data_IF_799053397649
#
_entry.id   IF_799053397649
#
_cell.length_a   1.000
_cell.length_b   1.000
_cell.length_c   1.000
_cell.angle_alpha   90.00
_cell.angle_beta   90.00
_cell.angle_gamma   90.00
#
_symmetry.space_group_name_H-M   'P 1'
#
loop_
_entity.id
_entity.type
_entity.pdbx_description
1 polymer ?
#
# COMPACT_ATOMS: atom_id res chain seq x y z
N UNK A 1 11.03 2.64 -22.90
CA UNK A 1 10.59 3.47 -21.26
C UNK A 1 11.69 4.37 -21.13
N UNK A 2 10.59 5.15 -20.76
CA UNK A 2 10.71 6.75 -19.91
C UNK A 2 12.09 6.94 -19.23
N UNK A 3 11.75 5.76 -18.17
CA UNK A 3 12.29 5.52 -17.20
C UNK A 3 12.90 4.00 -16.57
N UNK A 4 13.69 4.40 -15.19
CA UNK A 4 13.89 2.74 -14.73
C UNK A 4 12.65 2.52 -13.85
N UNK A 5 12.00 0.96 -13.98
CA UNK A 5 11.09 0.27 -13.63
C UNK A 5 11.41 -0.93 -13.55
N UNK A 6 10.67 -1.36 -12.13
CA UNK A 6 11.18 -2.69 -12.05
C UNK A 6 10.16 -3.44 -12.05
N UNK A 7 9.77 -4.79 -13.00
CA UNK A 7 9.02 -5.73 -13.65
C UNK A 7 8.58 -6.39 -12.46
N UNK A 8 7.11 -7.00 -12.02
CA UNK A 8 7.25 -7.72 -10.92
C UNK A 8 7.63 -9.01 -11.00
N UNK A 9 7.64 -9.62 -12.40
CA UNK A 9 8.26 -10.86 -12.06
C UNK A 9 9.36 -11.10 -13.77
N UNK A 10 9.96 -11.74 -14.05
CA UNK A 10 10.60 -12.01 -15.17
C UNK A 10 10.11 -12.86 -16.24
N UNK A 11 8.79 -13.64 -15.80
CA UNK A 11 8.05 -15.03 -16.66
C UNK A 11 6.90 -14.28 -16.91
N UNK A 12 6.26 -14.29 -15.45
CA UNK A 12 4.52 -15.01 -15.51
C UNK A 12 3.91 -13.49 -15.69
N UNK A 13 4.51 -11.96 -14.86
CA UNK A 13 3.70 -10.90 -15.03
C UNK A 13 5.17 -9.73 -15.13
N UNK A 14 4.86 -9.83 -16.69
CA UNK A 14 6.61 -8.75 -17.12
C UNK A 14 5.99 -7.41 -17.67
N UNK A 15 5.60 -7.05 -16.37
CA UNK A 15 4.95 -5.59 -16.25
C UNK A 15 5.43 -5.00 -15.26
N UNK A 16 5.97 -3.61 -15.43
CA UNK A 16 5.62 -2.63 -14.39
C UNK A 16 4.19 -2.14 -13.67
N UNK A 17 3.99 -2.85 -12.36
CA UNK A 17 2.78 -2.50 -11.71
C UNK A 17 2.88 -0.57 -10.96
N UNK A 18 2.01 0.25 -11.23
CA UNK A 18 2.29 1.20 -10.75
C UNK A 18 2.31 1.66 -8.45
N UNK A 19 1.34 0.73 -8.63
CA UNK A 19 1.59 0.97 -6.89
C UNK A 19 3.04 -0.08 -6.74
N UNK A 20 3.41 -0.99 -7.06
CA UNK A 20 4.97 -2.27 -6.83
C UNK A 20 5.92 -0.83 -7.30
N UNK A 21 5.95 0.10 -7.45
CA UNK A 21 7.76 0.46 -7.43
C UNK A 21 7.64 1.45 -6.03
N UNK A 22 6.48 1.98 -5.47
CA UNK A 22 6.64 2.31 -3.76
C UNK A 22 7.39 0.91 -3.07
N UNK A 23 6.94 -0.18 -3.13
CA UNK A 23 7.27 -1.35 -2.55
C UNK A 23 8.91 -1.39 -2.45
N UNK A 24 9.41 -1.53 -4.15
CA UNK A 24 10.79 -1.08 -4.78
C UNK A 24 11.68 0.01 -4.01
N UNK A 25 10.87 1.10 -3.80
CA UNK A 25 11.32 2.47 -2.88
C UNK A 25 11.76 2.09 -1.30
N UNK A 26 10.69 0.94 -0.98
CA UNK A 26 10.80 0.43 0.46
C UNK A 26 12.27 0.05 0.69
N UNK A 27 12.41 -1.12 -0.25
CA UNK A 27 13.40 -2.10 -0.80
C UNK A 27 14.88 -1.30 -1.45
N UNK A 28 15.04 -0.17 -1.37
CA UNK A 28 16.27 0.58 -1.66
C UNK A 28 17.54 0.76 -0.34
N UNK A 29 16.92 -0.06 0.57
CA UNK A 29 17.98 -0.34 1.96
C UNK A 29 18.65 0.77 2.06
N UNK A 30 17.93 2.16 2.14
CA UNK A 30 18.68 3.19 2.74
C UNK A 30 19.17 4.22 1.57
N UNK A 31 19.76 3.87 0.87
CA UNK A 31 20.06 4.80 -0.46
C UNK A 31 18.42 5.21 -0.71
N UNK A 32 18.54 6.79 -0.49
CA UNK A 32 17.48 7.75 -0.68
C UNK A 32 17.32 8.44 -1.83
N UNK A 33 18.24 8.35 -3.15
CA UNK A 33 18.55 8.77 -4.42
C UNK A 33 17.59 7.31 -5.13
N UNK A 34 18.14 6.03 -4.30
CA UNK A 34 17.52 5.09 -5.63
C UNK A 34 15.69 5.02 -4.62
N UNK A 35 15.59 5.05 -3.72
CA UNK A 35 14.37 5.13 -3.29
C UNK A 35 13.10 6.16 -4.45
N UNK A 36 13.70 7.40 -4.15
CA UNK A 36 13.14 8.66 -4.46
C UNK A 36 12.89 8.23 -6.01
N UNK A 37 13.96 7.75 -6.80
CA UNK A 37 14.04 7.21 -8.37
C UNK A 37 12.28 6.62 -8.07
N UNK A 38 12.71 5.47 -7.40
CA UNK A 38 11.70 4.38 -7.30
C UNK A 38 9.74 5.11 -7.20
N UNK A 39 10.10 5.80 -6.17
CA UNK A 39 8.91 6.72 -6.34
C UNK A 39 8.30 7.69 -7.08
N UNK A 40 9.65 8.09 -8.20
CA UNK A 40 9.01 8.98 -9.04
C UNK A 40 9.11 8.34 -10.25
N UNK A 41 9.16 6.96 -10.67
CA UNK A 41 9.10 6.29 -11.88
C UNK A 41 7.96 6.07 -12.63
N UNK A 42 6.37 6.26 -11.96
CA UNK A 42 5.56 5.92 -13.00
C UNK A 42 4.46 7.55 -12.74
N UNK A 43 5.35 8.15 -12.73
CA UNK A 43 5.09 9.48 -13.02
C UNK A 43 5.44 10.37 -14.16
N UNK A 44 6.51 9.62 -14.90
CA UNK A 44 6.92 10.18 -16.17
C UNK A 44 5.31 10.26 -17.40
N UNK A 45 4.39 8.66 -16.67
CA UNK A 45 3.60 7.92 -17.27
C UNK A 45 2.33 8.67 -17.08
N UNK A 46 2.29 9.62 -16.03
CA UNK A 46 1.07 10.36 -15.65
C UNK A 46 0.38 10.71 -16.42
N UNK A 47 -1.05 11.11 -16.74
CA UNK A 47 -2.01 11.40 -17.85
C UNK A 47 -2.30 12.56 -17.23
N UNK A 48 -2.60 13.93 -17.76
CA UNK A 48 -3.16 15.44 -18.10
C UNK A 48 -3.92 15.64 -16.68
N UNK A 49 -5.05 14.51 -16.54
CA UNK A 49 -6.13 14.85 -15.61
C UNK A 49 -5.17 14.13 -13.88
N UNK A 50 -3.93 13.62 -14.31
CA UNK A 50 -3.46 13.31 -12.74
C UNK A 50 -3.26 11.79 -12.43
N UNK A 51 -3.75 10.86 -13.01
CA UNK A 51 -3.36 9.37 -13.17
C UNK A 51 -2.20 8.87 -13.15
N UNK A 52 -1.89 8.15 -13.04
CA UNK A 52 -0.54 7.05 -13.08
C UNK A 52 -1.19 5.74 -13.66
N UNK A 53 -0.77 4.88 -14.67
CA UNK A 53 -0.77 3.86 -15.30
C UNK A 53 -1.04 3.01 -14.21
N UNK A 54 -2.00 1.62 -14.39
CA UNK A 54 -2.19 0.44 -13.51
C UNK A 54 -1.34 -0.24 -13.95
N UNK A 55 -0.31 0.02 -15.02
CA UNK A 55 0.66 -0.88 -15.16
C UNK A 55 1.68 -0.38 -16.83
N UNK A 56 2.88 -0.30 -16.77
CA UNK A 56 3.41 0.01 -17.89
C UNK A 56 4.72 -1.52 -18.44
N UNK A 57 4.73 -1.94 -19.66
CA UNK A 57 5.82 -2.59 -20.02
C UNK A 57 5.91 -2.21 -21.47
N UNK A 58 6.89 -2.89 -21.97
CA UNK A 58 7.15 -2.70 -23.35
C UNK A 58 6.52 -3.15 -24.72
N UNK A 59 5.50 -3.32 -24.34
CA UNK A 59 4.40 -3.46 -25.80
C UNK A 59 3.16 -2.85 -25.62
N UNK A 60 2.30 -2.48 -24.12
CA UNK A 60 1.43 -1.63 -23.76
C UNK A 60 1.18 -0.88 -22.25
N UNK A 61 0.46 -0.48 -22.69
CA UNK A 61 0.49 0.01 -20.75
C UNK A 61 -1.20 0.92 -20.49
N UNK A 62 -1.71 0.42 -19.22
CA UNK A 62 -2.76 0.56 -18.75
C UNK A 62 -3.52 1.68 -17.86
N UNK A 63 -4.55 2.16 -17.97
CA UNK A 63 -5.28 3.14 -17.24
C UNK A 63 -6.70 2.83 -16.80
N UNK A 64 -6.76 1.87 -17.16
CA UNK A 64 -8.07 0.82 -16.82
C UNK A 64 -8.34 0.90 -15.58
N UNK A 65 -7.76 0.02 -14.88
CA UNK A 65 -7.33 0.28 -13.60
C UNK A 65 -6.79 1.05 -12.41
N UNK A 66 -7.04 1.70 -11.05
CA UNK A 66 -6.27 2.85 -10.63
C UNK A 66 -5.26 1.71 -10.05
N UNK A 67 -4.46 2.45 -9.32
CA UNK A 67 -3.69 2.18 -8.84
C UNK A 67 -3.88 2.24 -6.60
N UNK A 68 -3.56 1.55 -5.98
CA UNK A 68 -3.74 1.98 -5.22
C UNK A 68 -2.80 2.82 -4.24
N UNK A 69 -3.11 3.97 -3.42
CA UNK A 69 -2.57 5.30 -3.65
C UNK A 69 -1.42 4.74 -2.43
N UNK A 70 -0.71 3.69 -2.43
CA UNK A 70 1.11 3.96 -1.40
C UNK A 70 1.94 4.45 -0.89
N UNK A 71 2.25 5.46 -2.52
CA UNK A 71 2.72 6.45 -2.30
C UNK A 71 3.29 7.15 -1.17
N UNK A 72 2.05 7.72 -0.08
CA UNK A 72 2.45 8.13 1.29
C UNK A 72 2.80 7.23 2.19
N UNK A 73 2.69 6.34 2.31
CA UNK A 73 2.93 5.00 2.88
C UNK A 73 4.45 4.61 2.81
N UNK A 74 5.04 4.36 1.39
CA UNK A 74 6.08 4.56 0.95
C UNK A 74 6.80 5.57 1.61
N UNK A 75 7.04 6.77 1.50
CA UNK A 75 7.14 7.92 1.68
C UNK A 75 7.46 7.95 3.61
N UNK A 76 6.39 7.48 4.07
CA UNK A 76 6.98 7.27 5.66
C UNK A 76 7.70 6.81 6.36
N UNK A 77 8.08 5.59 5.26
CA UNK A 77 8.84 4.31 5.41
C UNK A 77 10.23 4.63 4.91
N UNK A 78 10.62 5.46 3.94
CA UNK A 78 11.69 5.58 3.46
C UNK A 78 11.95 7.15 4.71
N UNK A 79 11.54 7.87 4.89
CA UNK A 79 11.86 8.75 5.78
C UNK A 79 12.47 8.36 6.98
N UNK A 80 11.67 7.46 7.80
CA UNK A 80 12.12 7.05 8.94
C UNK A 80 13.31 5.93 8.76
N UNK A 81 13.79 5.36 7.38
CA UNK A 81 14.69 4.61 7.11
C UNK A 81 15.98 5.23 6.51
N UNK A 82 15.96 6.10 5.69
CA UNK A 82 17.07 6.80 4.58
C UNK A 82 17.30 8.18 5.16
N UNK A 83 18.57 8.72 5.78
CA UNK A 83 18.75 10.14 5.76
C UNK A 83 18.45 10.94 4.57
N UNK A 84 18.01 11.77 4.44
CA UNK A 84 17.59 13.02 3.58
C UNK A 84 18.21 14.19 3.53
N UNK A 85 19.59 14.26 4.23
CA UNK A 85 20.30 15.23 4.09
C UNK A 85 20.75 15.41 2.38
N UNK A 86 21.05 14.26 1.44
CA UNK A 86 21.56 14.43 0.12
C UNK A 86 20.21 15.01 -1.04
N UNK A 87 19.11 15.06 -0.33
CA UNK A 87 17.93 15.67 -1.33
C UNK A 87 17.55 17.17 -0.63
N UNK A 88 17.51 17.67 -1.98
CA UNK A 88 17.40 18.93 -2.01
C UNK A 88 15.67 19.80 -2.62
N UNK A 89 15.62 20.81 -2.14
CA UNK A 89 14.54 21.40 -2.19
C UNK A 89 13.72 21.04 -3.56
N UNK A 90 14.25 21.45 -4.76
CA UNK A 90 13.90 20.81 -5.84
C UNK A 90 13.72 19.68 -6.05
N UNK A 91 13.86 18.61 -5.21
CA UNK A 91 13.77 16.86 -5.42
C UNK A 91 12.05 16.97 -4.61
N UNK A 92 11.94 17.65 -3.44
CA UNK A 92 10.51 17.52 -3.10
C UNK A 92 9.82 18.31 -3.89
N UNK A 93 9.83 19.17 -3.95
CA UNK A 93 9.08 19.94 -5.56
C UNK A 93 8.62 19.05 -6.40
N UNK A 94 9.58 18.21 -7.04
CA UNK A 94 9.35 17.86 -8.48
C UNK A 94 8.45 16.37 -7.80
N UNK A 95 8.69 15.55 -6.80
CA UNK A 95 7.79 14.51 -6.36
C UNK A 95 6.57 15.06 -5.84
N UNK A 96 6.56 16.38 -5.39
CA UNK A 96 5.17 16.98 -4.93
C UNK A 96 4.47 17.47 -6.04
N UNK A 97 5.15 17.94 -7.02
CA UNK A 97 4.15 18.39 -8.48
C UNK A 97 3.31 17.39 -8.62
N UNK A 98 4.14 16.10 -8.92
CA UNK A 98 3.75 14.95 -9.63
C UNK A 98 2.70 13.88 -8.53
N UNK A 99 2.75 14.08 -7.42
CA UNK A 99 1.84 13.24 -6.36
C UNK A 99 0.42 13.55 -6.27
N UNK A 100 0.75 15.22 -5.92
CA UNK A 100 -0.41 16.15 -5.80
C UNK A 100 -1.34 15.99 -6.74
N UNK A 101 -0.60 16.23 -8.39
CA UNK A 101 -1.91 15.79 -9.28
C UNK A 101 -2.41 13.85 -9.17
N UNK A 102 -1.89 13.56 -8.56
CA UNK A 102 -2.57 12.04 -8.35
C UNK A 102 -3.22 12.20 -7.02
N UNK A 103 -3.06 12.66 -6.26
CA UNK A 103 -3.90 13.25 -5.38
C UNK A 103 -4.92 13.24 -5.63
N UNK A 104 -4.84 14.90 -6.36
CA UNK A 104 -5.82 15.27 -6.62
C UNK A 104 -6.85 14.38 -7.85
N UNK A 105 -6.63 13.86 -8.33
CA UNK A 105 -7.06 13.08 -9.42
C UNK A 105 -8.40 11.66 -8.44
N UNK A 106 -7.01 11.00 -7.68
CA UNK A 106 -7.86 10.22 -6.84
C UNK A 106 -9.05 10.89 -6.11
N UNK A 107 -9.21 11.93 -5.35
CA UNK A 107 -10.29 12.69 -4.34
C UNK A 107 -11.29 13.29 -5.42
N UNK A 108 -10.46 13.67 -6.55
CA UNK A 108 -12.06 14.33 -7.69
C UNK A 108 -12.26 13.22 -8.64
N UNK A 109 -11.60 12.36 -9.47
CA UNK A 109 -12.77 11.19 -10.28
C UNK A 109 -12.62 10.35 -9.79
N UNK A 110 -12.30 9.51 -8.21
CA UNK A 110 -12.57 8.33 -7.63
C UNK A 110 -13.50 8.42 -6.63
N UNK A 111 -14.43 9.71 -6.59
CA UNK A 111 -15.94 9.77 -5.74
C UNK A 111 -16.66 10.04 -6.57
N UNK A 112 -17.54 8.95 -7.22
CA UNK A 112 -18.86 8.71 -7.92
C UNK A 112 -20.13 9.21 -7.34
N UNK A 113 -20.42 8.75 -6.65
CA UNK A 113 -21.31 9.42 -5.59
C UNK A 113 -20.94 11.17 -4.96
N UNK A 114 -20.31 11.63 -5.32
CA UNK A 114 -19.57 12.77 -4.46
C UNK A 114 -19.66 12.85 -2.86
N UNK A 115 -19.39 11.54 -2.22
CA UNK A 115 -19.45 11.71 -0.80
C UNK A 115 -18.11 12.23 -0.23
N UNK A 116 -16.81 12.78 -0.62
CA UNK A 116 -15.61 13.23 -0.53
C UNK A 116 -15.11 11.66 -0.05
N UNK A 117 -15.19 10.66 -0.38
CA UNK A 117 -14.40 9.07 0.29
C UNK A 117 -13.97 8.56 -1.26
N UNK A 118 -12.92 8.52 -1.39
CA UNK A 118 -12.37 7.63 -2.68
C UNK A 118 -13.02 6.53 -2.60
N UNK A 119 -12.79 5.53 -4.00
CA UNK A 119 -13.59 4.14 -4.01
C UNK A 119 -12.49 3.13 -4.89
N UNK A 120 -12.78 2.12 -4.63
CA UNK A 120 -12.22 1.40 -5.85
C UNK A 120 -13.42 0.53 -6.71
N UNK A 121 -13.16 0.58 -7.93
CA UNK A 121 -14.38 -0.20 -8.34
C UNK A 121 -14.05 -0.78 -8.96
N UNK A 122 -12.67 -1.40 -8.91
CA UNK A 122 -12.51 -3.12 -9.20
C UNK A 122 -11.06 -3.94 -8.13
N UNK A 123 -11.47 -4.82 -8.25
CA UNK A 123 -10.38 -5.64 -6.83
C UNK A 123 -9.26 -5.25 -7.26
N UNK A 124 -8.96 -5.57 -8.61
CA UNK A 124 -7.25 -5.45 -8.92
C UNK A 124 -6.49 -4.22 -8.80
N UNK A 125 -7.24 -3.24 -8.02
CA UNK A 125 -6.86 -1.99 -7.58
C UNK A 125 -6.18 -1.80 -6.50
N UNK A 126 -6.38 -3.18 -5.66
CA UNK A 126 -6.03 -3.04 -4.20
C UNK A 126 -5.12 -4.97 -4.28
N UNK A 127 -5.45 -5.53 -4.74
CA UNK A 127 -5.05 -6.98 -4.64
C UNK A 127 -5.35 -7.84 -3.27
N UNK A 128 -5.66 -6.71 -2.22
CA UNK A 128 -6.34 -7.44 -0.48
C UNK A 128 -7.42 -7.15 -0.78
N UNK A 129 -8.49 -6.49 -1.27
CA UNK A 129 -9.92 -6.77 -1.19
C UNK A 129 -10.88 -8.27 -2.07
N UNK A 130 -11.49 -8.45 -1.26
CA UNK A 130 -12.30 -9.56 -2.42
C UNK A 130 -13.10 -9.18 -3.21
N UNK A 131 -12.94 -9.90 -4.62
CA UNK A 131 -13.86 -9.83 -5.83
C UNK A 131 -15.38 -9.29 -4.78
N UNK A 132 -15.64 -10.18 -4.29
CA UNK A 132 -17.35 -10.14 -3.65
C UNK A 132 -17.62 -9.08 -2.67
N UNK A 133 -16.82 -8.36 -2.60
CA UNK A 133 -16.91 -7.28 -2.07
C UNK A 133 -17.69 -5.88 -3.49
N UNK A 134 -17.41 -5.92 -4.50
CA UNK A 134 -17.94 -5.40 -5.54
C UNK A 134 -19.47 -5.98 -6.16
N UNK A 135 -20.08 -6.74 -5.37
CA UNK A 135 -21.18 -7.08 -6.00
C UNK A 135 -21.91 -6.00 -6.81
N UNK A 136 -22.65 -6.78 -7.95
CA UNK A 136 -23.24 -6.20 -8.98
C UNK A 136 -22.27 -4.77 -9.67
N UNK A 137 -21.24 -5.17 -9.71
CA UNK A 137 -20.15 -4.17 -10.32
C UNK A 137 -20.37 -2.89 -9.67
N UNK A 138 -20.62 -2.79 -8.38
CA UNK A 138 -20.72 -1.69 -7.73
C UNK A 138 -19.36 -0.93 -7.01
N UNK A 139 -19.05 0.05 -6.97
CA UNK A 139 -17.47 0.86 -6.36
C UNK A 139 -17.93 0.76 -4.87
N UNK A 140 -16.18 0.74 -4.47
CA UNK A 140 -16.62 0.32 -2.85
C UNK A 140 -15.69 1.30 -2.04
N UNK A 141 -16.15 1.49 -1.10
CA UNK A 141 -15.72 2.88 -0.38
C UNK A 141 -14.33 2.07 0.88
N UNK A 142 -13.30 2.24 1.02
CA UNK A 142 -12.86 0.66 1.79
C UNK A 142 -11.98 1.63 2.70
N UNK A 143 -11.87 0.81 3.68
CA UNK A 143 -11.24 1.59 4.90
C UNK A 143 -9.63 1.60 4.60
N UNK A 144 -9.28 0.55 3.81
CA UNK A 144 -8.29 0.46 3.28
C UNK A 144 -7.41 1.61 2.77
N UNK A 145 -8.44 1.86 1.25
CA UNK A 145 -8.34 2.61 0.61
C UNK A 145 -8.04 4.52 1.08
N UNK A 146 -8.86 4.41 2.49
CA UNK A 146 -8.64 5.96 3.41
C UNK A 146 -7.78 5.83 3.89
N UNK A 147 -6.94 5.01 4.46
CA UNK A 147 -5.86 5.11 4.85
C UNK A 147 -4.86 5.61 4.37
N UNK A 148 -4.78 4.53 3.45
CA UNK A 148 -3.43 5.18 2.17
C UNK A 148 -3.89 6.59 1.68
N UNK A 149 -5.00 6.94 1.58
CA UNK A 149 -5.43 8.59 1.15
C UNK A 149 -4.96 9.39 2.27
N UNK A 150 -5.32 9.02 3.08
CA UNK A 150 -4.57 9.85 4.25
C UNK A 150 -3.02 10.37 4.37
N UNK A 151 -2.45 9.00 4.43
CA UNK A 151 -0.95 8.81 3.98
C UNK A 151 -0.84 10.26 3.29
N UNK A 152 -1.42 9.83 1.82
CA UNK A 152 -0.99 10.27 0.62
C UNK A 152 -1.28 11.66 0.76
N UNK A 153 -2.20 12.28 1.33
CA UNK A 153 -2.28 13.47 1.20
C UNK A 153 -1.29 14.05 2.47
N UNK A 154 -1.27 13.76 3.63
CA UNK A 154 -0.39 13.81 4.43
C UNK A 154 1.35 14.38 4.18
N UNK A 155 1.55 13.33 3.02
CA UNK A 155 2.61 13.48 2.60
C UNK A 155 2.94 14.23 1.53
N UNK A 156 1.95 14.31 0.62
CA UNK A 156 1.42 15.76 -0.18
C UNK A 156 1.90 17.40 0.73
N UNK A 157 1.53 17.07 1.87
CA UNK A 157 1.15 18.50 2.90
C UNK A 157 2.87 18.45 3.04
N UNK A 158 3.57 17.58 3.76
CA UNK A 158 4.69 17.19 3.97
C UNK A 158 5.98 17.79 2.48
N UNK A 159 5.51 17.35 1.43
CA UNK A 159 6.80 17.55 0.23
C UNK A 159 6.47 19.08 0.02
N UNK A 160 5.11 19.67 0.08
CA UNK A 160 4.74 20.60 -0.01
C UNK A 160 5.47 22.09 0.98
N UNK A 161 5.55 21.42 2.28
CA UNK A 161 6.40 22.32 3.17
C UNK A 161 7.80 22.13 2.88
N UNK A 162 8.73 21.43 2.84
CA UNK A 162 9.65 20.77 2.02
C UNK A 162 10.56 21.42 0.59
N UNK A 163 9.13 21.61 -0.31
CA UNK A 163 9.44 22.46 -1.21
C UNK A 163 9.39 24.18 -1.18
N UNK A 164 9.09 24.36 0.18
CA UNK A 164 8.98 26.25 0.27
C UNK A 164 7.21 26.50 0.09
N UNK A 165 5.53 25.56 -0.02
CA UNK A 165 4.78 25.91 -0.52
C UNK A 165 3.41 25.94 0.68
N UNK A 166 3.83 26.64 1.72
CA UNK A 166 3.17 26.42 2.77
C UNK A 166 1.79 26.35 2.91
N UNK A 167 1.03 27.16 1.95
CA UNK A 167 -0.72 27.06 1.60
C UNK A 167 -1.42 25.92 1.17
N UNK A 168 -0.18 25.57 0.07
CA UNK A 168 -0.76 24.11 -0.15
C UNK A 168 -0.59 23.03 0.56
N UNK A 169 0.68 22.94 1.21
CA UNK A 169 0.65 22.47 2.58
C UNK A 169 -0.40 22.09 4.05
N UNK A 170 -0.90 23.33 4.22
CA UNK A 170 -1.98 23.15 4.76
C UNK A 170 -3.40 22.82 4.01
N UNK A 171 -3.47 23.21 3.32
CA UNK A 171 -4.68 22.53 2.48
C UNK A 171 -4.43 20.76 2.80
N UNK A 172 -3.60 20.42 2.08
CA UNK A 172 -3.54 18.75 2.59
C UNK A 172 -3.14 18.14 3.52
N UNK A 173 -2.61 19.26 4.39
CA UNK A 173 -2.88 18.45 6.17
C UNK A 173 -4.43 18.47 6.43
N UNK A 174 -4.90 19.61 6.24
CA UNK A 174 -6.32 19.66 6.40
C UNK A 174 -7.63 18.63 5.91
N UNK A 175 -7.16 18.15 4.93
CA UNK A 175 -7.82 16.88 3.72
C UNK A 175 -7.02 15.59 4.61
N UNK A 176 -5.98 15.50 4.75
CA UNK A 176 -5.41 14.66 5.81
C UNK A 176 -6.15 13.96 6.66
N UNK A 177 -6.38 15.34 7.86
CA UNK A 177 -7.20 15.12 8.80
C UNK A 177 -8.76 14.58 8.54
N UNK A 178 -9.18 15.13 7.97
CA UNK A 178 -10.63 14.90 7.47
C UNK A 178 -11.28 13.49 6.77
N UNK A 179 -10.32 12.77 6.08
CA UNK A 179 -10.32 11.75 6.07
C UNK A 179 -9.76 10.48 6.99
N UNK A 180 -8.76 10.77 8.14
CA UNK A 180 -8.38 9.96 9.16
C UNK A 180 -9.74 10.20 10.06
N UNK A 181 -10.30 11.17 10.31
CA UNK A 181 -11.97 11.19 11.00
C UNK A 181 -12.70 10.65 10.43
N UNK A 182 -12.78 10.64 9.00
CA UNK A 182 -14.00 10.12 8.74
C UNK A 182 -13.82 8.75 8.83
N UNK A 183 -12.56 8.02 8.49
CA UNK A 183 -12.07 6.81 9.16
C UNK A 183 -12.57 6.20 10.31
N UNK A 184 -11.76 6.66 11.67
CA UNK A 184 -12.35 6.47 12.78
C UNK A 184 -13.57 6.75 13.06
N UNK A 185 -14.59 7.60 12.73
CA UNK A 185 -15.85 7.82 12.91
C UNK A 185 -16.87 6.59 12.17
N UNK A 186 -16.84 6.66 10.94
CA UNK A 186 -17.71 6.32 10.48
C UNK A 186 -17.60 4.83 9.43
N UNK A 187 -16.15 4.19 9.62
CA UNK A 187 -15.63 3.04 9.24
C UNK A 187 -15.14 2.04 10.28
N UNK A 188 -15.07 2.74 11.34
CA UNK A 188 -14.71 1.89 12.49
C UNK A 188 -16.47 1.34 13.41
N UNK A 189 -16.28 -0.13 13.60
CA UNK A 189 -17.35 -0.32 14.19
C UNK A 189 -17.28 -1.04 15.50
N UNK A 190 -16.15 -0.28 16.05
CA UNK A 190 -16.19 -0.53 17.25
C UNK A 190 -15.00 -1.64 17.81
N UNK A 191 -14.52 -2.81 16.45
CA UNK A 191 -14.22 -3.90 16.68
C UNK A 191 -13.04 -3.98 15.36
N UNK A 192 -13.53 -3.48 14.51
CA UNK A 192 -12.46 -3.46 13.37
C UNK A 192 -12.69 -2.48 12.66
N UNK A 193 -11.91 -2.35 11.29
CA UNK A 193 -12.70 -1.71 9.73
C UNK A 193 -12.81 -2.43 9.05
N UNK A 194 -14.18 -1.52 8.80
CA UNK A 194 -15.31 -1.95 7.60
C UNK A 194 -14.95 -0.88 6.75
N UNK A 195 -15.77 -1.62 5.57
CA UNK A 195 -15.69 -1.10 4.25
C UNK A 195 -17.35 -1.28 3.97
N UNK A 196 -17.95 -0.18 2.71
CA UNK A 196 -19.24 -0.16 2.31
C UNK A 196 -19.47 0.16 0.62
N UNK A 197 -20.76 -0.72 0.37
CA UNK A 197 -20.93 -0.39 -1.16
C UNK A 197 -21.02 1.73 -1.21
N UNK A 198 -20.41 2.14 -2.06
CA UNK A 198 -20.57 3.48 -2.73
C UNK A 198 -21.81 4.10 -2.56
N UNK A 199 -22.95 3.33 -3.56
CA UNK A 199 -24.04 3.76 -3.38
C UNK A 199 -25.09 3.74 -2.61
N UNK A 200 -24.94 2.20 -1.42
CA UNK A 200 -25.83 2.00 -0.61
C UNK A 200 -25.50 2.46 0.87
N UNK A 201 -24.55 2.70 0.82
CA UNK A 201 -24.02 2.39 2.54
C UNK A 201 -23.43 1.17 3.53
N UNK A 202 -24.27 0.51 2.68
CA UNK A 202 -24.41 -0.90 3.44
C UNK A 202 -22.84 -1.75 3.79
N UNK A 203 -22.63 -2.05 4.92
CA UNK A 203 -21.55 -3.07 5.05
C UNK A 203 -21.21 -4.30 3.98
N UNK A 204 -19.82 -3.95 3.59
CA UNK A 204 -19.17 -5.05 2.63
C UNK A 204 -18.37 -5.88 3.32
N UNK A 205 -18.33 -7.04 3.20
CA UNK A 205 -17.27 -7.78 3.44
C UNK A 205 -16.09 -7.69 2.38
N UNK A 206 -15.05 -6.84 3.01
CA UNK A 206 -13.36 -6.93 2.50
C UNK A 206 -12.79 -7.83 3.46
N UNK A 207 -12.11 -8.79 3.03
CA UNK A 207 -11.49 -9.74 3.85
C UNK A 207 -10.51 -9.43 4.44
N UNK A 208 -10.10 -10.07 5.70
CA UNK A 208 -9.03 -9.52 6.78
C UNK A 208 -8.31 -8.57 6.44
N UNK A 209 -7.37 -8.75 5.58
CA UNK A 209 -6.44 -7.96 5.31
C UNK A 209 -6.35 -6.68 5.40
N UNK A 210 -7.83 -6.35 4.32
CA UNK A 210 -8.10 -4.93 4.53
C UNK A 210 -8.65 -4.11 5.30
N UNK A 211 -9.16 -5.18 6.59
CA UNK A 211 -9.94 -4.81 8.01
C UNK A 211 -8.33 -4.43 8.77
N UNK A 212 -7.53 -4.79 8.59
CA UNK A 212 -6.47 -4.67 9.10
C UNK A 212 -5.48 -3.54 9.10
N UNK A 213 -4.90 -3.49 7.28
CA UNK A 213 -4.17 -2.56 6.80
C UNK A 213 -4.70 -1.11 7.56
N UNK A 214 -5.65 -0.79 7.92
CA UNK A 214 -5.26 0.82 8.21
C UNK A 214 -4.54 1.23 9.18
N UNK A 215 -3.98 0.06 10.30
CA UNK A 215 -2.64 0.01 11.09
C UNK A 215 -1.66 1.10 10.61
N UNK A 216 -1.40 1.13 9.28
CA UNK A 216 -0.32 1.30 8.65
C UNK A 216 -0.31 3.08 8.82
N UNK A 217 -0.92 3.57 9.27
CA UNK A 217 -1.39 4.18 9.61
C UNK A 217 -0.50 5.11 11.33
N UNK A 218 -0.15 3.96 12.00
CA UNK A 218 0.29 3.94 13.62
C UNK A 218 -0.13 4.69 14.37
N UNK A 219 0.76 5.81 15.25
CA UNK A 219 0.34 6.83 16.42
C UNK A 219 -0.68 7.49 15.71
N UNK A 220 -1.05 7.78 14.46
CA UNK A 220 -2.30 8.46 14.34
C UNK A 220 -3.20 8.04 14.27
N UNK A 221 -3.54 7.17 14.63
CA UNK A 221 -5.00 6.22 15.06
C UNK A 221 -4.86 6.82 16.74
N UNK A 222 -6.37 6.91 16.81
CA UNK A 222 -6.71 7.12 17.93
C UNK A 222 -6.31 5.89 18.90
N UNK A 223 -5.36 5.47 19.91
CA UNK A 223 -4.96 4.36 20.82
C UNK A 223 -5.93 3.74 21.23
N UNK A 224 -7.15 3.52 21.49
CA UNK A 224 -7.91 2.34 21.15
C UNK A 224 -8.21 1.92 20.03
N UNK A 225 -8.51 2.07 19.02
CA UNK A 225 -8.61 1.17 17.66
C UNK A 225 -7.24 0.42 17.58
N UNK A 226 -5.67 1.10 17.53
CA UNK A 226 -4.71 0.31 17.79
C UNK A 226 -4.65 -1.00 18.94
N UNK A 227 -5.38 -0.89 20.21
CA UNK A 227 -5.24 -2.06 20.85
C UNK A 227 -5.96 -2.91 20.36
N UNK A 228 -7.35 -2.82 19.82
CA UNK A 228 -8.09 -3.56 18.83
C UNK A 228 -7.66 -4.40 18.18
N UNK A 229 -6.93 -3.92 17.44
CA UNK A 229 -6.52 -4.14 15.86
C UNK A 229 -5.17 -5.72 16.50
N UNK A 230 -4.44 -4.85 17.47
CA UNK A 230 -3.66 -5.87 18.42
C UNK A 230 -3.94 -6.85 18.77
N UNK A 231 -5.15 -6.79 19.50
CA UNK A 231 -5.87 -7.91 20.43
C UNK A 231 -6.14 -8.56 19.09
N UNK A 232 -7.02 -8.59 17.92
CA UNK A 232 -7.54 -9.20 17.23
C UNK A 232 -6.57 -9.75 15.92
N UNK A 233 -5.01 -9.14 16.16
CA UNK A 233 -4.11 -10.20 15.55
C UNK A 233 -2.88 -11.77 16.44
N UNK A 234 -3.11 -11.07 17.83
CA UNK A 234 -3.15 -11.78 18.82
C UNK A 234 -4.34 -12.90 18.92
N UNK A 235 -5.40 -12.57 18.87
CA UNK A 235 -6.48 -13.78 19.89
C UNK A 235 -7.07 -14.96 18.33
N UNK A 236 -6.84 -13.83 17.22
CA UNK A 236 -7.68 -14.23 16.05
C UNK A 236 -7.16 -15.13 15.04
N UNK A 237 -6.86 -16.39 14.87
CA UNK A 237 -5.90 -17.02 14.06
C UNK A 237 -6.10 -16.98 12.53
N UNK A 238 -7.62 -16.49 12.14
CA UNK A 238 -8.08 -15.92 10.55
C UNK A 238 -7.34 -15.05 10.22
N UNK A 239 -6.44 -13.64 11.06
CA UNK A 239 -5.59 -13.11 10.91
C UNK A 239 -4.44 -13.26 10.57
N UNK A 240 -3.86 -14.80 10.72
CA UNK A 240 -2.78 -15.25 10.54
C UNK A 240 -2.72 -15.91 9.36
N UNK A 241 -3.40 -15.99 8.35
CA UNK A 241 -3.80 -17.32 7.43
C UNK A 241 -3.58 -16.65 6.22
N UNK A 242 -3.77 -15.13 6.28
CA UNK A 242 -4.34 -14.54 5.07
C UNK A 242 -2.76 -13.77 4.56
N UNK A 243 -1.80 -14.13 5.07
CA UNK A 243 -0.62 -13.10 4.65
C UNK A 243 -0.13 -12.83 3.71
N UNK A 244 -0.21 -12.10 2.82
CA UNK A 244 0.28 -11.59 1.05
C UNK A 244 1.84 -10.55 1.43
N UNK A 245 2.25 -10.67 0.47
CA UNK A 245 3.62 -9.81 0.31
C UNK A 245 3.16 -8.34 0.48
N UNK A 246 1.61 -7.73 0.54
CA UNK A 246 1.11 -6.67 1.25
C UNK A 246 1.29 -6.19 2.44
N UNK A 247 1.07 -7.63 2.97
CA UNK A 247 1.05 -7.82 4.18
C UNK A 247 2.49 -6.85 4.82
N UNK A 248 3.57 -6.42 4.46
CA UNK A 248 4.72 -5.55 4.77
C UNK A 248 4.01 -4.53 5.54
N UNK A 249 2.53 -4.11 5.15
CA UNK A 249 2.35 -2.83 5.73
C UNK A 249 1.88 -2.93 6.81
N UNK A 250 1.76 -4.57 7.26
CA UNK A 250 1.39 -4.39 8.94
C UNK A 250 1.88 -4.16 9.94
N UNK A 251 3.79 -5.21 9.30
CA UNK A 251 4.33 -4.61 10.52
C UNK A 251 5.03 -3.30 10.50
N UNK A 252 5.22 -2.52 9.27
CA UNK A 252 5.57 -1.18 9.43
C UNK A 252 4.84 -0.21 9.99
N UNK A 253 2.83 -0.89 9.86
CA UNK A 253 2.04 -0.15 10.53
C UNK A 253 2.00 -0.08 12.66
N UNK A 254 2.65 -1.52 12.79
CA UNK A 254 2.65 -1.82 13.59
C UNK A 254 3.99 -1.06 14.60
N UNK A 255 5.22 -1.11 13.84
CA UNK A 255 6.08 -0.21 14.21
C UNK A 255 5.66 1.08 14.75
N UNK A 256 5.63 1.82 13.07
CA UNK A 256 4.82 3.41 14.03
C UNK A 256 4.16 3.36 15.26
N UNK A 257 2.84 2.13 15.13
CA UNK A 257 2.24 2.20 16.45
C UNK A 257 2.84 2.27 17.76
N UNK A 258 4.42 1.91 17.87
CA UNK A 258 5.29 1.59 19.18
C UNK A 258 4.80 -0.30 19.23
N UNK A 259 4.32 -0.85 18.25
CA UNK A 259 3.92 -2.59 18.87
C UNK A 259 5.06 -3.03 18.05
N UNK A 260 6.86 -2.96 18.38
CA UNK A 260 7.31 -3.35 17.55
C UNK A 260 7.60 -4.61 17.78
N UNK A 261 7.51 -5.30 18.97
CA UNK A 261 7.49 -6.68 19.78
C UNK A 261 6.40 -7.86 18.52
N UNK A 262 4.85 -7.16 18.57
CA UNK A 262 3.99 -7.97 17.59
C UNK A 262 4.98 -7.43 16.04
N UNK A 263 5.02 -6.36 15.82
CA UNK A 263 5.81 -6.08 14.53
C UNK A 263 6.35 -7.46 14.08
N UNK A 264 7.87 -7.88 14.81
CA UNK A 264 8.91 -9.23 14.32
C UNK A 264 8.09 -9.97 14.38
N UNK A 265 6.99 -10.31 15.41
CA UNK A 265 6.27 -11.97 15.22
C UNK A 265 5.33 -11.95 14.37
N UNK A 266 4.65 -11.14 13.96
CA UNK A 266 4.10 -11.22 12.31
C UNK A 266 5.09 -11.16 11.07
N UNK A 267 6.19 -10.53 11.06
CA UNK A 267 7.30 -10.17 10.35
C UNK A 267 8.07 -11.72 10.17
N UNK A 268 8.51 -12.13 11.12
CA UNK A 268 8.97 -13.32 11.10
C UNK A 268 8.14 -14.42 10.53
N UNK A 269 6.67 -14.76 11.05
CA UNK A 269 5.75 -15.76 10.67
C UNK A 269 5.84 -15.71 8.96
N UNK A 270 5.59 -14.52 8.14
CA UNK A 270 5.73 -14.30 6.90
C UNK A 270 7.54 -14.98 6.10
N UNK A 271 8.37 -14.50 6.95
CA UNK A 271 9.20 -14.94 6.85
C UNK A 271 9.45 -16.81 6.25
N UNK A 272 8.61 -16.89 7.75
CA UNK A 272 8.70 -18.77 7.51
C UNK A 272 7.66 -19.33 6.46
N UNK A 273 6.78 -18.74 6.07
CA UNK A 273 5.92 -19.10 5.74
C UNK A 273 6.16 -18.94 3.91
N UNK A 274 7.15 -17.89 3.62
CA UNK A 274 8.18 -17.60 2.67
C UNK A 274 9.34 -18.90 2.15
N UNK A 275 10.01 -19.06 3.33
CA UNK A 275 10.61 -20.60 3.23
C UNK A 275 10.31 -21.83 3.05
N UNK A 276 8.97 -21.80 3.73
CA UNK A 276 8.45 -22.93 3.29
C UNK A 276 7.74 -23.13 2.08
N UNK A 277 7.06 -22.00 1.49
CA UNK A 277 6.84 -22.20 -0.07
C UNK A 277 7.98 -22.44 -1.08
N UNK A 278 9.33 -22.02 -0.93
CA UNK A 278 10.11 -22.26 -2.10
C UNK A 278 10.86 -23.63 -1.10
N UNK A 279 10.91 -24.26 -0.51
CA UNK A 279 11.14 -25.44 -0.17
C UNK A 279 10.48 -26.40 -0.69
N UNK A 280 8.95 -26.52 -0.32
CA UNK A 280 7.64 -26.86 -1.71
C UNK A 280 8.35 -27.01 -2.79
N UNK A 281 8.42 -25.90 -3.36
CA UNK A 281 9.05 -25.68 -4.86
C UNK A 281 10.44 -26.57 -5.24
N UNK A 282 11.20 -26.75 -4.53
CA UNK A 282 12.21 -27.34 -4.68
C UNK A 282 11.99 -28.85 -4.37
N UNK A 283 11.37 -29.61 -3.68
CA UNK A 283 10.73 -30.90 -3.29
C UNK A 283 9.92 -31.25 -4.24
N UNK A 284 9.30 -30.09 -4.87
CA UNK A 284 7.99 -31.13 -6.55
C UNK A 284 8.72 -30.75 -7.50
N UNK A 285 10.52 -30.13 -7.51
CA UNK A 285 11.07 -30.55 -8.73
C UNK A 285 11.83 -31.89 -8.67
N UNK A 286 11.55 -32.74 -7.85
CA UNK A 286 11.83 -34.13 -7.80
C UNK A 286 10.73 -35.09 -8.00
N UNK A 287 9.65 -34.81 -8.11
CA UNK A 287 8.15 -35.57 -8.41
C UNK A 287 7.41 -34.85 -9.86
N UNK A 288 7.35 -35.45 -10.48
CA UNK A 288 6.72 -35.39 -11.84
C UNK A 288 5.15 -35.32 -11.45
N UNK A 289 4.23 -34.58 -12.22
CA UNK A 289 2.85 -34.96 -12.33
C UNK A 289 2.04 -35.17 -10.76
N UNK A 290 1.11 -34.00 -10.19
CA UNK A 290 -0.11 -33.87 -9.72
C UNK A 290 -0.64 -32.60 -9.56
N UNK A 291 -1.76 -32.49 -10.20
CA UNK A 291 -2.40 -31.02 -10.09
C UNK A 291 -3.10 -31.52 -8.97
N UNK A 292 -2.68 -30.20 -8.25
CA UNK A 292 -3.27 -29.92 -6.75
C UNK A 292 -3.13 -28.39 -6.06
N UNK A 293 -3.78 -27.72 -5.92
CA UNK A 293 -4.36 -26.15 -5.47
C UNK A 293 -3.22 -25.35 -5.93
N UNK A 294 -3.80 -24.40 -6.62
CA UNK A 294 -3.20 -23.62 -8.10
C UNK A 294 -2.91 -22.15 -7.41
N UNK A 295 -3.99 -21.95 -6.21
CA UNK A 295 -4.07 -20.37 -6.23
C UNK A 295 -3.15 -20.11 -5.13
N UNK A 296 -2.35 -20.22 -4.08
CA UNK A 296 -1.65 -19.62 -3.04
C UNK A 296 -0.34 -19.20 -3.69
N UNK A 297 0.71 -19.76 -4.43
CA UNK A 297 1.58 -19.79 -5.08
C UNK A 297 1.69 -18.78 -6.19
N UNK A 298 1.13 -18.32 -6.82
CA UNK A 298 0.66 -16.98 -8.28
C UNK A 298 1.12 -15.95 -7.78
N UNK A 299 0.73 -15.50 -6.33
CA UNK A 299 0.93 -14.22 -5.83
C UNK A 299 2.28 -13.38 -5.37
N UNK A 300 3.22 -14.57 -5.11
CA UNK A 300 4.70 -14.67 -4.47
C UNK A 300 5.70 -14.15 -5.56
N UNK A 301 5.77 -13.00 -6.34
CA UNK A 301 6.86 -13.18 -7.02
C UNK A 301 8.54 -13.21 -6.33
N UNK A 302 9.12 -13.58 -6.45
CA UNK A 302 11.07 -13.59 -5.82
C UNK A 302 11.04 -12.14 -5.55
N UNK A 303 10.90 -11.31 -6.19
CA UNK A 303 11.38 -10.01 -6.01
C UNK A 303 10.61 -9.26 -5.21
N UNK A 304 9.26 -9.93 -5.02
CA UNK A 304 7.97 -8.95 -4.16
C UNK A 304 8.86 -9.52 -2.39
N UNK A 305 8.88 -10.99 -2.39
CA UNK A 305 9.50 -11.67 -1.30
C UNK A 305 10.64 -10.93 -1.17
N UNK A 306 11.73 -10.32 -1.64
CA UNK A 306 13.21 -9.94 -2.08
C UNK A 306 12.70 -8.96 -1.57
N UNK A 307 11.72 -7.55 -1.56
CA UNK A 307 11.09 -6.66 -1.68
C UNK A 307 10.63 -6.35 -0.07
N UNK A 308 10.20 -7.63 0.30
CA UNK A 308 9.68 -7.67 1.38
C UNK A 308 10.89 -8.34 2.52
N UNK A 309 11.83 -8.97 2.10
CA UNK A 309 12.80 -9.66 3.17
C UNK A 309 13.70 -8.63 3.63
N UNK A 310 14.10 -7.94 2.51
CA UNK A 310 15.21 -6.36 2.65
C UNK A 310 13.87 -5.67 3.74
N UNK A 311 12.60 -5.09 3.45
CA UNK A 311 11.99 -4.63 4.16
C UNK A 311 11.99 -4.49 6.13
N UNK A 312 11.85 -5.82 6.01
CA UNK A 312 11.46 -6.48 7.08
C UNK A 312 12.89 -6.82 7.49
N UNK A 313 14.05 -7.25 7.63
CA UNK A 313 15.38 -7.34 7.63
C UNK A 313 15.95 -5.99 8.61
N UNK A 314 15.32 -4.72 8.13
CA UNK A 314 15.58 -2.97 8.38
C UNK A 314 14.95 -3.08 9.70
N UNK A 315 12.84 -3.49 9.61
CA UNK A 315 12.48 -3.37 10.87
C UNK A 315 12.54 -4.06 12.06
N UNK A 316 13.30 -5.34 11.93
CA UNK A 316 14.02 -6.14 12.66
C UNK A 316 15.27 -5.49 13.61
N UNK A 317 15.34 -4.59 12.43
CA UNK A 317 17.16 -4.19 13.11
C UNK A 317 18.24 -4.94 12.71
N UNK A 318 18.26 -6.29 12.17
CA UNK A 318 19.26 -6.75 11.87
C UNK A 318 19.77 -6.28 10.52
N UNK A 319 20.95 -6.17 10.27
CA UNK A 319 21.54 -6.05 9.07
C UNK A 319 21.74 -7.17 7.93
#
# INVERSE_FOLDING_TARGET
>A
MKNSLVYMSRTSSVRAFGYQQCYQAMASGGDIREAWKMLLSMFDYQNEAGQIPFYVSDISMSWLAACAPLHGAALDYVFNMCDSDELKKEDYAGLYGKMSGYAGWLLDKRDRNRSGIPQYYRADECGWIDAKAFKNGRPVQSADLLALTVLLTEYCGRLAIMAGNETEAGKWMNESKRLLAILENEFWDGRKFVSKDAQTGEIVETGVTASLLPVILGKRLREDIVNAIVNRLTSEDECRKDISPISCLLPIGLCNAGKKELAFIIAGRFCDMVCEAVENKADKGKIENKKTKQDFVNGLTSEMAAAFLITVSYVLGEE
#
